data_IF_104641494080
#
_entry.id   IF_104641494080
#
_cell.length_a   1.000
_cell.length_b   1.000
_cell.length_c   1.000
_cell.angle_alpha   90.00
_cell.angle_beta   90.00
_cell.angle_gamma   90.00
#
_symmetry.space_group_name_H-M   'P 1'
#
loop_
_entity.id
_entity.type
_entity.pdbx_description
1 polymer ?
#
# COMPACT_ATOMS: atom_id res chain seq x y z
N UNK A 1 -30.26 23.27 -20.04
CA UNK A 1 -28.98 22.53 -19.94
C UNK A 1 -29.10 21.86 -18.53
N UNK A 2 -29.20 20.58 -17.57
CA UNK A 2 -29.56 20.31 -16.42
C UNK A 2 -27.77 20.16 -16.23
N UNK A 3 -27.65 20.83 -15.39
CA UNK A 3 -25.76 21.28 -14.69
C UNK A 3 -25.90 19.91 -14.38
N UNK A 4 -25.17 18.76 -14.61
CA UNK A 4 -24.98 17.30 -14.27
C UNK A 4 -24.09 17.68 -12.64
N UNK A 5 -24.08 17.58 -11.67
CA UNK A 5 -23.67 18.17 -10.56
C UNK A 5 -22.24 17.05 -10.60
N UNK A 6 -20.83 17.63 -10.22
CA UNK A 6 -20.13 16.57 -10.30
C UNK A 6 -20.00 16.17 -9.00
N UNK A 7 -19.67 14.82 -9.29
CA UNK A 7 -19.81 13.70 -8.35
C UNK A 7 -18.77 13.77 -6.69
N UNK A 8 -18.86 12.93 -5.79
CA UNK A 8 -18.09 13.00 -4.47
C UNK A 8 -16.95 12.08 -5.07
N UNK A 9 -16.29 12.07 -4.29
CA UNK A 9 -14.87 11.22 -4.60
C UNK A 9 -14.29 10.56 -2.90
N UNK A 10 -14.93 9.39 -3.09
CA UNK A 10 -14.14 8.76 -1.53
C UNK A 10 -12.65 8.14 -2.41
N UNK A 11 -11.86 7.59 -1.47
CA UNK A 11 -10.42 7.90 -1.65
C UNK A 11 -10.18 7.00 -0.61
N UNK A 12 -10.67 5.69 -0.67
CA UNK A 12 -9.92 4.72 0.79
C UNK A 12 -8.92 3.90 0.41
N UNK A 13 -7.94 4.16 1.05
CA UNK A 13 -6.22 3.20 1.55
C UNK A 13 -6.95 2.88 2.45
N UNK A 14 -6.01 0.98 2.92
CA UNK A 14 -5.72 0.34 3.71
C UNK A 14 -4.00 0.48 4.34
N UNK A 15 -3.90 0.85 4.96
CA UNK A 15 -1.79 0.43 5.09
C UNK A 15 -1.77 -1.13 4.93
N UNK A 16 -0.77 -1.61 4.01
CA UNK A 16 -0.30 -2.88 4.25
C UNK A 16 -1.28 -3.38 4.27
N UNK A 17 -2.29 -3.44 3.23
CA UNK A 17 -3.50 -4.27 3.00
C UNK A 17 -2.77 -5.01 1.40
N UNK A 18 -2.62 -6.89 1.83
CA UNK A 18 -2.82 -7.39 0.98
C UNK A 18 -3.67 -8.04 -0.26
N UNK A 19 -3.48 -8.25 -1.85
CA UNK A 19 -4.49 -8.68 -2.53
C UNK A 19 -5.28 -9.70 -1.63
N UNK A 20 -4.77 -11.20 -1.67
CA UNK A 20 -4.61 -12.35 -1.17
C UNK A 20 -5.28 -12.63 -0.22
N UNK A 21 -5.26 -11.66 0.66
CA UNK A 21 -6.40 -11.60 1.65
C UNK A 21 -7.89 -10.21 1.51
N UNK A 22 -8.39 -9.76 0.36
CA UNK A 22 -9.15 -9.41 -0.07
C UNK A 22 -10.10 -10.62 -0.77
N UNK A 23 -9.71 -11.01 -1.76
CA UNK A 23 -10.07 -11.74 -2.84
C UNK A 23 -8.95 -13.16 -3.28
N UNK A 24 -9.52 -13.94 -3.01
CA UNK A 24 -8.84 -15.65 -3.25
C UNK A 24 -9.40 -16.72 -2.73
N UNK A 25 -8.59 -17.80 -2.89
CA UNK A 25 -9.27 -18.82 -2.24
C UNK A 25 -8.60 -19.05 -0.55
N UNK A 26 -7.32 -18.51 -0.57
CA UNK A 26 -6.37 -18.84 0.84
C UNK A 26 -7.05 -17.27 1.66
N UNK A 27 -8.06 -16.61 1.60
CA UNK A 27 -8.86 -15.58 2.42
C UNK A 27 -9.56 -16.35 3.52
N UNK A 28 -9.01 -15.79 4.98
CA UNK A 28 -9.95 -16.50 6.09
C UNK A 28 -10.61 -15.31 6.64
N UNK A 29 -10.32 -14.13 6.41
CA UNK A 29 -10.98 -12.52 6.88
C UNK A 29 -12.73 -12.56 6.66
N UNK A 30 -13.43 -12.16 7.23
CA UNK A 30 -15.05 -11.95 7.06
C UNK A 30 -14.77 -10.60 6.64
N UNK A 31 -14.65 -10.36 5.33
CA UNK A 31 -14.94 -8.75 4.95
C UNK A 31 -16.30 -8.70 3.73
N UNK A 32 -17.62 -8.93 4.48
CA UNK A 32 -19.09 -8.72 3.54
C UNK A 32 -18.90 -7.12 3.05
N UNK A 33 -18.10 -6.03 4.02
CA UNK A 33 -18.20 -4.75 2.73
C UNK A 33 -17.23 -4.23 1.72
N UNK A 34 -16.36 -4.96 1.72
CA UNK A 34 -15.18 -5.33 0.90
C UNK A 34 -15.96 -5.87 -0.05
N UNK A 35 -16.27 -7.27 0.08
CA UNK A 35 -17.01 -8.21 -1.28
C UNK A 35 -18.38 -7.39 -1.70
N UNK A 36 -19.15 -6.31 -1.03
CA UNK A 36 -20.08 -5.86 -1.36
C UNK A 36 -19.68 -4.97 -2.53
N UNK A 37 -18.36 -4.26 -2.46
CA UNK A 37 -17.55 -2.83 -3.31
C UNK A 37 -17.35 -3.67 -4.46
N UNK A 38 -16.79 -4.87 -4.03
CA UNK A 38 -16.56 -6.05 -5.23
C UNK A 38 -17.67 -6.30 -6.18
N UNK A 39 -18.23 -6.65 -5.55
CA UNK A 39 -19.83 -7.35 -5.99
C UNK A 39 -20.60 -5.75 -6.97
N UNK A 40 -20.45 -5.12 -6.50
CA UNK A 40 -20.88 -3.89 -7.06
C UNK A 40 -20.27 -2.99 -7.68
N UNK A 41 -19.22 -2.94 -7.91
CA UNK A 41 -18.23 -2.40 -8.86
C UNK A 41 -16.92 -3.26 -9.94
N UNK A 42 -15.83 -2.98 -10.14
CA UNK A 42 -14.97 -3.43 -10.73
C UNK A 42 -13.59 -3.82 -9.86
N UNK A 43 -13.33 -4.95 -9.69
CA UNK A 43 -12.01 -5.37 -8.66
C UNK A 43 -11.31 -5.58 -9.94
N UNK A 44 -9.76 -5.12 -9.87
CA UNK A 44 -8.64 -5.71 -10.20
C UNK A 44 -7.21 -6.09 -9.50
N UNK A 45 -7.53 -8.06 -9.88
CA UNK A 45 -6.86 -8.76 -9.35
C UNK A 45 -5.17 -8.67 -9.35
N UNK A 46 -4.68 -7.98 -10.47
CA UNK A 46 -3.72 -7.79 -10.49
C UNK A 46 -2.87 -6.23 -10.64
N UNK A 47 -3.66 -5.65 -9.77
CA UNK A 47 -2.75 -4.08 -9.09
C UNK A 47 -1.39 -4.03 -8.62
N UNK A 48 -0.99 -3.27 -9.00
CA UNK A 48 0.78 -3.23 -8.27
C UNK A 48 0.99 -1.93 -8.22
N UNK A 49 1.31 -1.68 -6.85
CA UNK A 49 2.19 -0.24 -6.42
C UNK A 49 3.53 -0.87 -6.74
N UNK A 50 3.63 1.01 -6.73
CA UNK A 50 5.61 0.30 -7.36
C UNK A 50 6.34 0.37 -6.30
N UNK A 51 6.04 0.93 -4.92
CA UNK A 51 6.98 0.57 -4.29
C UNK A 51 6.15 0.09 -2.99
N UNK A 52 6.95 -0.64 -1.88
CA UNK A 52 6.51 -1.24 -0.61
C UNK A 52 6.62 -0.12 0.44
N UNK A 53 6.16 1.42 0.51
CA UNK A 53 6.88 2.60 1.10
C UNK A 53 5.75 3.23 1.39
N UNK A 54 4.94 3.39 2.21
CA UNK A 54 3.34 4.74 2.07
C UNK A 54 3.70 5.62 1.72
N UNK A 55 4.50 6.55 2.13
CA UNK A 55 4.32 7.91 1.21
C UNK A 55 4.85 7.97 -0.11
N UNK A 56 5.91 6.99 -0.29
CA UNK A 56 6.61 7.19 -1.48
C UNK A 56 5.36 6.58 -2.28
N UNK A 57 4.37 5.43 -2.36
CA UNK A 57 3.40 5.17 -2.74
C UNK A 57 2.25 5.51 -3.25
N UNK A 58 2.13 6.41 -1.78
CA UNK A 58 0.77 7.08 -1.96
C UNK A 58 1.33 8.48 -2.63
N UNK A 59 2.29 8.96 -3.15
CA UNK A 59 2.82 10.04 -3.88
C UNK A 59 2.65 9.40 -5.52
N UNK A 60 3.19 8.32 -5.50
CA UNK A 60 2.90 7.81 -6.63
C UNK A 60 1.45 7.64 -7.54
N UNK A 61 0.39 7.63 -6.60
CA UNK A 61 -0.85 7.29 -6.82
C UNK A 61 -1.24 8.73 -6.99
N UNK A 62 -1.14 9.75 -6.49
CA UNK A 62 -1.43 11.07 -6.18
C UNK A 62 -0.79 11.98 -7.49
N UNK A 63 0.44 11.99 -8.25
CA UNK A 63 0.98 12.22 -9.25
C UNK A 63 1.01 11.66 -10.57
N UNK A 64 0.19 10.26 -10.65
CA UNK A 64 0.51 9.15 -11.54
C UNK A 64 1.77 9.22 -12.13
N UNK A 65 3.05 9.35 -11.42
CA UNK A 65 4.29 9.35 -11.87
C UNK A 65 5.13 8.50 -10.62
N UNK A 66 6.12 7.27 -11.61
CA UNK A 66 6.87 6.12 -11.03
C UNK A 66 8.00 7.03 -9.77
N UNK A 67 8.11 6.43 -8.81
CA UNK A 67 8.83 7.23 -7.70
C UNK A 67 10.30 7.89 -7.85
N UNK A 68 10.75 7.29 -9.01
CA UNK A 68 12.14 7.92 -9.39
C UNK A 68 12.33 9.09 -10.13
N UNK A 69 10.66 9.46 -10.29
CA UNK A 69 10.76 10.51 -11.52
C UNK A 69 9.85 11.86 -10.59
N UNK A 70 9.09 11.02 -8.96
CA UNK A 70 9.17 12.57 -8.34
C UNK A 70 10.09 12.55 -6.99
N UNK A 71 11.52 11.89 -7.10
CA UNK A 71 12.52 12.18 -6.41
C UNK A 71 12.61 11.23 -5.14
N UNK A 72 11.31 10.09 -4.73
CA UNK A 72 11.60 9.92 -3.66
C UNK A 72 11.44 7.95 -3.92
N UNK A 73 12.31 7.96 -5.09
CA UNK A 73 12.85 6.61 -5.39
C UNK A 73 13.75 5.43 -4.15
N UNK A 74 14.25 4.70 -4.95
CA UNK A 74 15.31 3.69 -3.99
C UNK A 74 16.32 5.03 -3.51
N UNK A 75 16.85 5.69 -4.25
CA UNK A 75 18.41 6.30 -3.30
C UNK A 75 18.00 6.18 -2.02
N UNK A 76 17.20 7.34 -1.65
CA UNK A 76 17.24 8.15 -0.62
C UNK A 76 15.68 8.46 -0.05
N UNK A 77 15.07 8.62 1.51
CA UNK A 77 13.88 9.15 1.38
C UNK A 77 14.07 10.80 1.71
N UNK A 78 13.16 11.25 0.72
CA UNK A 78 12.82 12.58 0.22
C UNK A 78 11.54 12.85 1.01
N UNK A 79 10.74 14.42 1.62
CA UNK A 79 9.83 15.06 1.28
C UNK A 79 9.06 15.00 -0.55
N UNK A 80 8.11 14.85 -0.25
CA UNK A 80 7.46 15.08 -1.40
C UNK A 80 7.89 16.06 -2.10
N UNK A 81 8.11 16.89 -2.99
CA UNK A 81 8.78 17.75 -4.15
C UNK A 81 6.92 18.29 -4.48
N UNK A 82 6.52 19.57 -3.63
CA UNK A 82 5.65 20.24 -4.29
C UNK A 82 5.52 21.06 -5.53
N UNK A 83 6.51 21.30 -6.03
CA UNK A 83 6.10 21.68 -7.73
C UNK A 83 5.98 20.65 -8.64
N UNK A 84 5.71 19.75 -7.95
CA UNK A 84 4.92 18.04 -9.17
C UNK A 84 3.29 18.44 -8.63
N UNK A 85 2.86 18.86 -10.00
CA UNK A 85 1.07 18.73 -9.93
C UNK A 85 0.63 17.48 -9.24
N UNK A 86 0.01 17.27 -8.24
CA UNK A 86 -0.73 16.26 -7.56
C UNK A 86 -2.37 16.10 -8.43
N UNK A 87 -3.07 15.02 -8.51
CA UNK A 87 -4.62 15.04 -8.76
C UNK A 87 -5.34 16.17 -7.94
N UNK A 88 -4.72 16.29 -6.62
CA UNK A 88 -5.64 16.72 -5.60
C UNK A 88 -5.34 18.16 -6.32
N UNK A 89 -4.08 19.01 -6.20
CA UNK A 89 -4.23 20.41 -7.27
C UNK A 89 -5.47 20.47 -8.41
N UNK A 90 -5.50 19.27 -9.50
CA UNK A 90 -6.44 19.85 -10.32
C UNK A 90 -7.67 19.35 -10.27
N UNK A 91 -7.85 18.91 -9.06
CA UNK A 91 -9.75 19.00 -8.77
C UNK A 91 -9.78 19.93 -7.83
N UNK A 92 -8.65 20.91 -7.24
CA UNK A 92 -8.88 22.07 -6.48
C UNK A 92 -9.53 22.61 -7.74
N UNK A 93 -8.52 23.25 -8.58
CA UNK A 93 -8.68 23.93 -10.14
C UNK A 93 -10.15 23.29 -10.63
N UNK A 94 -10.47 22.59 -10.61
CA UNK A 94 -11.53 22.29 -10.90
C UNK A 94 -13.08 21.68 -10.19
N UNK A 95 -12.75 23.21 -8.88
CA UNK A 95 -14.01 23.15 -7.79
C UNK A 95 -14.06 21.85 -6.68
N UNK A 96 -13.41 21.17 -6.39
CA UNK A 96 -13.60 20.24 -5.73
C UNK A 96 -13.17 20.92 -4.31
N UNK A 97 -13.50 20.26 -3.29
CA UNK A 97 -12.78 20.74 -2.14
C UNK A 97 -12.63 19.20 -1.71
N UNK A 98 -11.39 19.45 -1.22
CA UNK A 98 -10.19 18.41 -0.94
C UNK A 98 -9.95 18.16 0.48
N UNK A 99 -9.89 16.96 1.04
CA UNK A 99 -10.17 16.80 2.39
C UNK A 99 -9.69 15.14 2.15
N UNK A 100 -8.59 15.15 3.71
CA UNK A 100 -7.75 14.11 4.22
C UNK A 100 -8.36 13.91 5.62
N UNK A 101 -7.69 12.50 5.64
CA UNK A 101 -7.76 11.64 7.35
C UNK A 101 -6.83 10.74 6.94
N UNK A 102 -6.03 10.93 7.39
CA UNK A 102 -4.60 10.62 7.12
C UNK A 102 -3.39 10.24 8.51
N UNK A 103 -2.47 9.10 8.30
CA UNK A 103 -1.53 9.06 9.57
C UNK A 103 -0.53 10.10 9.45
N UNK A 104 -0.26 10.81 10.39
CA UNK A 104 0.85 11.84 10.32
C UNK A 104 1.89 11.67 9.21
N UNK A 105 2.64 10.57 9.52
CA UNK A 105 4.12 10.09 8.80
C UNK A 105 3.53 10.78 7.00
N UNK A 106 2.67 10.42 6.70
CA UNK A 106 2.01 10.86 5.23
C UNK A 106 1.99 12.69 5.13
N UNK A 107 1.68 13.47 6.51
CA UNK A 107 2.01 14.74 6.66
C UNK A 107 3.83 15.45 6.80
N UNK A 108 3.82 14.54 7.04
CA UNK A 108 5.57 14.84 7.79
C UNK A 108 6.39 14.46 6.57
N UNK A 109 5.82 13.64 5.83
CA UNK A 109 6.82 13.21 4.49
C UNK A 109 6.08 14.47 3.14
N UNK A 110 5.18 15.36 3.49
CA UNK A 110 4.77 16.50 2.98
C UNK A 110 3.64 15.83 1.60
N UNK A 111 3.22 14.55 1.41
CA UNK A 111 2.19 13.70 0.93
C UNK A 111 0.89 14.92 0.94
N UNK A 112 0.37 14.96 1.77
CA UNK A 112 -1.11 15.72 2.27
C UNK A 112 -1.12 17.34 2.28
N UNK A 113 0.51 17.94 1.55
CA UNK A 113 0.28 19.31 1.77
C UNK A 113 -0.78 19.96 1.04
N UNK A 114 -1.44 19.48 -0.46
CA UNK A 114 -2.59 19.98 -1.20
C UNK A 114 -4.21 19.92 -0.16
N UNK A 115 -3.96 19.29 0.81
CA UNK A 115 -5.26 19.20 1.35
C UNK A 115 -5.98 19.97 2.42
N UNK A 116 -7.41 20.37 2.25
CA UNK A 116 -7.49 21.84 2.71
C UNK A 116 -7.28 22.30 4.19
N UNK A 117 -8.14 20.68 4.57
CA UNK A 117 -8.70 20.75 6.32
C UNK A 117 -7.46 20.63 6.89
N UNK A 118 -7.71 21.00 8.38
CA UNK A 118 -6.48 21.42 9.18
C UNK A 118 -6.65 20.44 10.04
N UNK A 119 -6.93 19.10 10.49
CA UNK A 119 -7.64 18.28 11.44
C UNK A 119 -6.82 17.00 10.15
N UNK A 120 -6.31 17.14 9.15
CA UNK A 120 -6.27 16.19 7.93
C UNK A 120 -4.95 15.28 8.02
N UNK A 121 -4.53 15.36 9.29
CA UNK A 121 -3.82 13.59 10.15
C UNK A 121 -3.54 13.40 11.59
N UNK A 122 -3.68 12.60 11.62
CA UNK A 122 -4.27 11.57 12.82
C UNK A 122 -2.74 11.03 13.62
N UNK A 123 -2.72 10.87 14.51
CA UNK A 123 -1.35 10.19 15.08
C UNK A 123 -1.31 8.84 14.72
N UNK A 124 -0.42 8.26 14.15
CA UNK A 124 0.64 6.84 13.46
C UNK A 124 -0.45 5.83 14.25
N UNK A 125 -0.86 5.68 15.56
CA UNK A 125 -1.51 4.49 16.34
C UNK A 125 -2.59 4.86 16.45
N UNK A 126 -3.40 6.10 16.23
CA UNK A 126 -4.70 6.22 16.49
C UNK A 126 -5.57 5.16 15.30
N UNK A 127 -6.21 4.20 16.22
CA UNK A 127 -6.69 2.99 15.27
C UNK A 127 -8.26 3.68 14.61
N UNK A 128 -9.35 2.91 14.31
CA UNK A 128 -11.01 3.03 13.67
C UNK A 128 -11.65 3.01 15.36
N UNK A 129 -11.05 1.94 16.10
CA UNK A 129 -11.25 1.54 17.19
C UNK A 129 -11.66 2.42 18.45
N UNK A 130 -10.29 3.30 18.24
CA UNK A 130 -9.85 4.18 19.23
C UNK A 130 -10.67 5.46 19.35
N UNK A 131 -11.46 5.69 18.02
CA UNK A 131 -12.44 6.83 17.96
C UNK A 131 -12.50 7.10 16.29
N UNK A 132 -11.12 7.37 15.84
CA UNK A 132 -11.03 7.31 14.11
C UNK A 132 -11.81 6.90 13.36
N UNK A 133 -12.75 6.04 13.63
CA UNK A 133 -13.99 5.13 12.59
C UNK A 133 -14.89 6.55 13.06
N UNK A 134 -15.54 6.39 14.21
CA UNK A 134 -16.19 7.61 14.66
C UNK A 134 -16.22 9.11 14.05
N UNK A 135 -14.46 9.87 14.10
CA UNK A 135 -14.31 11.16 13.55
C UNK A 135 -14.80 11.16 12.03
N UNK A 136 -14.53 10.00 11.09
CA UNK A 136 -14.80 9.61 9.64
C UNK A 136 -16.14 9.84 9.47
N UNK A 137 -16.64 9.22 10.16
CA UNK A 137 -18.37 9.46 10.29
C UNK A 137 -18.80 10.60 10.24
N UNK A 138 -18.15 11.29 11.35
CA UNK A 138 -18.75 12.41 11.69
C UNK A 138 -18.51 13.35 10.76
N UNK A 139 -17.15 13.66 10.22
CA UNK A 139 -16.97 14.33 8.79
C UNK A 139 -17.66 14.27 8.27
N UNK A 140 -18.35 13.16 7.62
CA UNK A 140 -19.23 12.63 6.19
C UNK A 140 -20.61 13.26 6.64
N UNK A 141 -20.86 12.95 7.65
CA UNK A 141 -22.25 13.57 8.17
C UNK A 141 -22.80 14.59 8.51
N UNK A 142 -21.88 15.58 9.02
CA UNK A 142 -22.27 16.96 9.42
C UNK A 142 -22.43 17.90 8.33
N UNK A 143 -22.26 17.72 7.39
CA UNK A 143 -22.01 18.70 6.39
C UNK A 143 -20.80 18.96 6.37
N UNK A 144 -19.66 18.64 7.18
CA UNK A 144 -18.29 19.07 6.92
C UNK A 144 -17.61 19.16 5.61
N UNK A 145 -18.03 18.30 4.80
CA UNK A 145 -17.22 18.01 3.46
C UNK A 145 -18.55 18.53 2.76
N UNK A 146 -17.85 19.81 2.26
CA UNK A 146 -18.57 20.89 1.20
C UNK A 146 -18.52 19.89 -0.29
N UNK A 147 -19.85 19.86 -0.78
CA UNK A 147 -19.48 19.28 -2.11
C UNK A 147 -19.35 20.09 -3.10
N UNK A 148 -18.67 19.82 -4.81
CA UNK A 148 -18.49 18.81 -4.73
C UNK A 148 -17.07 18.53 -3.59
N UNK A 149 -16.90 16.87 -3.16
CA UNK A 149 -15.94 16.73 -2.37
C UNK A 149 -14.92 15.72 -2.68
N UNK A 150 -13.51 15.56 -2.43
CA UNK A 150 -12.85 14.35 -2.97
C UNK A 150 -12.22 14.53 -1.18
N UNK A 151 -12.77 13.10 -0.95
CA UNK A 151 -11.88 13.10 0.68
C UNK A 151 -10.94 11.72 0.50
N UNK A 152 -10.16 12.05 0.87
CA UNK A 152 -8.88 11.05 1.45
C UNK A 152 -8.98 10.20 2.81
N UNK A 153 -9.45 9.26 2.97
CA UNK A 153 -8.97 8.22 4.19
C UNK A 153 -7.92 7.19 4.10
N UNK A 154 -6.69 7.62 4.74
CA UNK A 154 -5.86 5.99 4.92
C UNK A 154 -6.47 5.83 6.12
N UNK A 155 -6.07 4.53 6.52
CA UNK A 155 -6.25 3.66 7.92
C UNK A 155 -5.06 2.98 8.12
N UNK A 156 -4.21 3.20 8.96
CA UNK A 156 -3.15 2.28 9.84
C UNK A 156 -3.23 0.80 9.93
N UNK A 157 -4.53 0.68 10.84
CA UNK A 157 -4.91 -0.48 11.46
C UNK A 157 -4.32 -1.99 11.46
N UNK A 158 -3.61 -1.95 9.79
CA UNK A 158 -3.06 -3.41 9.42
C UNK A 158 -1.61 -3.17 9.76
N UNK A 159 -0.96 -1.76 9.82
CA UNK A 159 0.32 -2.22 10.12
C UNK A 159 0.80 -1.91 11.25
N UNK A 160 1.94 -3.14 11.21
CA UNK A 160 2.34 -4.05 12.63
C UNK A 160 2.85 -2.89 13.94
N UNK A 161 2.68 -3.41 14.98
CA UNK A 161 2.12 -4.28 15.67
C UNK A 161 0.46 -4.35 15.18
N UNK A 162 -0.49 -5.41 14.79
CA UNK A 162 -1.23 -5.14 14.72
C UNK A 162 -2.08 -5.46 15.67
N UNK A 163 -3.03 -4.67 16.10
CA UNK A 163 -4.02 -4.92 17.55
C UNK A 163 -5.24 -5.23 17.44
N UNK A 164 -5.75 -6.13 17.24
CA UNK A 164 -6.82 -6.94 17.13
C UNK A 164 -8.04 -6.34 18.07
N UNK A 165 -9.07 -5.91 18.47
CA UNK A 165 -9.97 -5.65 19.09
C UNK A 165 -10.35 -7.00 19.43
N UNK A 166 -10.63 -6.78 20.90
CA UNK A 166 -11.56 -8.24 21.71
C UNK A 166 -12.82 -8.74 21.15
N UNK A 167 -13.41 -8.31 20.53
CA UNK A 167 -14.82 -8.52 19.58
C UNK A 167 -14.54 -9.06 18.35
N UNK A 168 -13.36 -8.90 17.93
CA UNK A 168 -13.29 -9.73 16.57
C UNK A 168 -11.66 -10.43 16.71
N UNK A 169 -11.09 -10.85 18.01
CA UNK A 169 -10.46 -11.65 18.03
C UNK A 169 -10.58 -13.15 18.30
N UNK A 170 -11.18 -13.41 17.87
CA UNK A 170 -12.30 -15.30 17.51
C UNK A 170 -11.51 -15.41 15.95
N UNK A 171 -11.16 -16.96 15.61
CA UNK A 171 -10.79 -17.56 14.51
C UNK A 171 -12.26 -17.25 13.59
N UNK A 172 -13.30 -17.10 14.03
CA UNK A 172 -14.49 -16.78 13.03
C UNK A 172 -14.15 -15.61 11.95
N UNK A 173 -13.29 -15.02 12.20
CA UNK A 173 -12.71 -13.32 11.72
C UNK A 173 -11.90 -13.81 10.84
N UNK A 174 -10.83 -14.85 10.78
CA UNK A 174 -9.82 -15.04 10.02
C UNK A 174 -8.85 -15.97 10.73
N UNK A 175 -7.98 -16.89 10.73
CA UNK A 175 -7.04 -17.05 11.31
C UNK A 175 -5.65 -16.60 11.72
N UNK A 176 -5.37 -15.38 11.22
CA UNK A 176 -4.25 -14.88 11.53
C UNK A 176 -4.57 -13.53 12.43
N UNK A 177 -4.44 -13.12 13.10
CA UNK A 177 -4.38 -11.42 13.55
C UNK A 177 -4.44 -10.63 12.66
N UNK A 178 -3.81 -10.64 11.55
CA UNK A 178 -4.14 -9.95 10.40
C UNK A 178 -5.21 -10.05 9.86
N UNK A 179 -5.56 -11.09 9.40
CA UNK A 179 -7.01 -11.07 9.03
C UNK A 179 -8.47 -10.56 9.95
N UNK A 180 -8.25 -11.14 11.13
CA UNK A 180 -8.67 -10.88 12.42
C UNK A 180 -9.18 -8.93 12.33
N UNK A 181 -7.81 -8.36 12.10
CA UNK A 181 -7.77 -7.50 12.42
C UNK A 181 -8.50 -6.60 10.92
N UNK A 182 -8.70 -7.16 9.72
CA UNK A 182 -9.02 -6.67 8.10
C UNK A 182 -10.61 -6.85 8.45
N UNK A 183 -10.66 -7.99 8.97
CA UNK A 183 -12.61 -7.75 9.72
C UNK A 183 -13.11 -6.80 10.47
N UNK A 184 -12.32 -6.72 11.44
CA UNK A 184 -12.17 -5.40 12.11
C UNK A 184 -13.06 -4.18 11.57
N UNK A 185 -11.71 -3.81 10.31
CA UNK A 185 -11.68 -2.94 9.48
C UNK A 185 -12.80 -2.66 8.44
N UNK A 186 -13.29 -4.23 7.88
CA UNK A 186 -14.25 -3.98 7.04
C UNK A 186 -15.57 -3.47 8.00
N UNK A 187 -15.72 -3.87 9.25
CA UNK A 187 -16.67 -3.43 9.88
C UNK A 187 -17.30 -1.45 10.01
N UNK A 188 -15.61 -1.12 9.69
CA UNK A 188 -16.03 0.10 9.94
C UNK A 188 -16.00 0.48 8.16
N UNK A 189 -16.00 0.01 7.30
CA UNK A 189 -15.69 0.33 6.20
C UNK A 189 -17.41 0.50 5.75
N UNK A 190 -17.93 -0.51 6.58
CA UNK A 190 -19.55 -0.66 6.02
C UNK A 190 -19.64 0.80 6.55
N UNK A 191 -19.60 0.46 7.67
CA UNK A 191 -20.28 1.75 8.60
C UNK A 191 -19.82 3.31 7.78
N UNK A 192 -18.94 3.55 7.09
CA UNK A 192 -18.62 4.56 6.29
C UNK A 192 -19.15 4.71 5.18
N UNK A 193 -19.39 3.59 4.64
CA UNK A 193 -20.13 3.63 3.19
C UNK A 193 -22.08 3.29 3.71
N UNK A 194 -21.92 2.87 4.47
CA UNK A 194 -24.05 3.21 5.36
C UNK A 194 -24.15 5.20 4.80
N UNK A 195 -23.05 5.85 4.89
CA UNK A 195 -23.07 7.82 4.94
C UNK A 195 -23.11 7.91 3.06
N UNK A 196 -22.73 7.15 2.68
CA UNK A 196 -22.30 7.57 1.18
C UNK A 196 -23.16 6.87 0.06
N UNK A 197 -23.95 8.25 -0.59
CA UNK A 197 -24.96 7.92 -1.89
C UNK A 197 -23.95 7.22 -2.82
N UNK A 198 -23.77 6.41 -3.19
CA UNK A 198 -23.13 5.22 -4.22
C UNK A 198 -23.46 6.11 -5.83
N UNK A 199 -24.79 6.61 -5.89
CA UNK A 199 -24.99 7.06 -7.30
C UNK A 199 -25.02 8.24 -7.57
N UNK A 200 -23.97 9.04 -6.21
CA UNK A 200 -23.49 10.45 -6.74
C UNK A 200 -21.89 10.32 -6.22
N UNK A 201 -21.32 9.34 -5.62
CA UNK A 201 -20.29 9.37 -5.24
C UNK A 201 -19.26 8.32 -5.62
N UNK A 202 -18.19 8.55 -6.37
CA UNK A 202 -17.43 7.36 -6.87
C UNK A 202 -16.33 6.75 -5.32
N UNK A 203 -15.99 5.46 -5.02
CA UNK A 203 -15.64 4.99 -4.77
C UNK A 203 -14.30 4.22 -4.72
N UNK A 204 -13.47 4.71 -4.48
CA UNK A 204 -12.12 4.34 -4.44
C UNK A 204 -11.39 3.58 -3.28
N UNK A 205 -10.82 2.30 -3.90
CA UNK A 205 -10.54 1.30 -2.40
C UNK A 205 -9.20 1.08 -2.79
N UNK A 206 -8.24 0.83 -2.36
CA UNK A 206 -6.96 0.03 -2.56
C UNK A 206 -6.35 0.31 -0.96
N UNK A 207 -4.76 -0.67 -1.50
CA UNK A 207 -4.18 -0.22 -0.35
C UNK A 207 -2.62 0.86 -0.61
N UNK A 208 -1.99 0.98 0.20
CA UNK A 208 -0.59 1.55 -0.07
C UNK A 208 0.40 0.61 -0.72
N UNK A 209 0.67 -0.52 0.24
CA UNK A 209 1.47 -1.73 -0.63
C UNK A 209 0.88 -2.69 0.73
N UNK A 210 1.48 -3.80 0.49
CA UNK A 210 1.06 -4.86 1.03
C UNK A 210 2.35 -4.92 2.48
N UNK A 211 1.99 -6.53 2.99
CA UNK A 211 3.28 -7.20 4.11
C UNK A 211 3.18 -8.35 4.39
N UNK A 212 4.12 -8.77 4.98
CA UNK A 212 4.69 -10.09 5.33
C UNK A 212 3.72 -10.43 6.68
N UNK A 213 3.08 -11.26 6.71
CA UNK A 213 2.37 -12.07 7.52
C UNK A 213 2.94 -13.08 8.44
N UNK A 214 3.59 -13.35 9.09
CA UNK A 214 4.51 -14.57 9.73
C UNK A 214 3.49 -15.63 10.31
N UNK A 215 2.33 -16.14 9.57
CA UNK A 215 1.15 -17.37 9.90
C UNK A 215 1.61 -17.98 8.34
N UNK A 216 1.88 -19.28 9.05
CA UNK A 216 1.63 -19.94 7.63
C UNK A 216 0.98 -21.29 8.32
N UNK A 217 0.52 -22.77 7.21
CA UNK A 217 -0.42 -23.59 7.32
C UNK A 217 1.03 -24.51 6.53
N UNK A 218 2.09 -24.94 7.54
CA UNK A 218 3.25 -26.05 7.03
C UNK A 218 2.63 -27.51 7.33
N UNK A 219 2.49 -28.30 6.57
CA UNK A 219 1.48 -29.68 6.47
C UNK A 219 0.25 -29.33 7.43
N UNK A 220 0.33 -30.14 8.37
CA UNK A 220 -0.66 -29.89 9.42
C UNK A 220 -0.83 -29.13 11.01
N UNK A 221 0.63 -28.54 10.65
CA UNK A 221 0.82 -27.68 11.93
C UNK A 221 0.33 -25.98 11.31
N UNK A 222 0.16 -25.00 11.94
CA UNK A 222 -0.23 -23.92 12.12
C UNK A 222 0.47 -23.39 12.68
N UNK A 223 1.95 -22.75 12.12
CA UNK A 223 2.90 -21.79 12.65
C UNK A 223 2.31 -20.32 12.82
N UNK A 224 2.45 -19.83 13.75
CA UNK A 224 1.95 -18.30 14.32
C UNK A 224 3.02 -17.44 14.69
N UNK A 225 4.05 -16.43 13.70
CA UNK A 225 5.00 -15.89 15.04
C UNK A 225 4.70 -14.33 14.84
N UNK A 226 3.33 -13.98 14.54
CA UNK A 226 2.76 -12.63 14.66
C UNK A 226 2.94 -12.22 16.36
N UNK A 227 2.68 -10.95 16.75
CA UNK A 227 3.21 -10.09 17.52
C UNK A 227 2.05 -10.53 18.77
N UNK A 228 3.00 -11.27 20.07
CA UNK A 228 2.23 -12.08 21.09
C UNK A 228 1.57 -11.03 21.99
N UNK A 229 0.52 -11.80 22.97
CA UNK A 229 -0.11 -10.47 24.16
C UNK A 229 0.99 -9.82 24.65
N UNK A 230 1.87 -10.27 25.35
CA UNK A 230 3.07 -9.81 25.91
C UNK A 230 3.69 -8.38 25.03
N UNK A 231 3.58 -9.13 24.01
CA UNK A 231 4.76 -8.02 23.12
C UNK A 231 3.50 -6.94 22.89
N UNK A 232 2.24 -6.91 22.52
CA UNK A 232 1.39 -6.03 22.06
C UNK A 232 1.22 -5.00 23.70
N UNK A 233 1.56 -5.51 25.09
CA UNK A 233 0.89 -5.03 26.06
C UNK A 233 2.32 -4.12 26.35
N UNK A 234 3.50 -4.71 25.90
CA UNK A 234 4.69 -3.93 25.76
C UNK A 234 4.43 -2.68 25.00
N UNK A 235 4.15 -3.04 24.00
CA UNK A 235 4.28 -1.81 22.59
C UNK A 235 3.06 -0.56 23.30
N UNK A 236 1.55 -1.07 23.52
CA UNK A 236 0.44 0.02 24.37
C UNK A 236 1.59 1.02 25.50
N UNK A 237 2.01 -0.01 26.19
CA UNK A 237 2.54 0.54 27.47
C UNK A 237 3.76 1.48 26.98
N UNK A 238 4.96 0.99 26.02
CA UNK A 238 5.60 1.59 25.31
C UNK A 238 5.33 3.21 24.99
N UNK A 239 3.97 3.37 24.16
CA UNK A 239 3.03 4.22 23.56
C UNK A 239 2.84 5.51 24.30
N UNK A 240 2.38 4.81 25.67
CA UNK A 240 2.26 6.04 26.54
C UNK A 240 3.71 6.97 27.46
N UNK A 241 4.44 6.21 26.94
CA UNK A 241 6.36 7.11 27.13
C UNK A 241 5.97 8.19 26.38
N UNK A 242 6.51 8.72 27.00
CA UNK A 242 6.82 10.68 26.88
C UNK A 242 8.14 10.70 26.03
N UNK A 243 7.93 11.74 25.40
CA UNK A 243 8.90 11.31 23.66
C UNK A 243 10.02 12.07 24.49
N UNK A 244 10.31 12.48 25.82
CA UNK A 244 11.96 12.91 26.50
C UNK A 244 12.43 11.22 27.02
N UNK A 245 11.52 9.99 27.39
CA UNK A 245 12.18 9.03 27.88
C UNK A 245 12.03 8.28 26.75
N UNK A 246 12.10 8.83 25.33
CA UNK A 246 12.31 7.35 23.83
C UNK A 246 13.54 6.94 24.19
N UNK A 247 14.57 7.16 24.79
CA UNK A 247 15.71 6.23 24.90
C UNK A 247 15.42 4.82 25.90
N UNK A 248 14.63 4.90 26.87
CA UNK A 248 14.28 3.74 27.68
C UNK A 248 13.14 3.05 26.31
N UNK A 249 12.39 3.50 25.24
CA UNK A 249 12.02 3.03 24.54
C UNK A 249 12.11 2.42 23.98
N UNK A 250 13.22 2.87 23.26
CA UNK A 250 13.95 2.41 22.43
C UNK A 250 14.93 0.68 22.82
N UNK A 251 15.14 0.56 23.63
CA UNK A 251 15.64 -0.14 24.62
C UNK A 251 14.87 -1.59 24.90
N UNK A 252 13.47 -1.06 25.35
CA UNK A 252 12.63 -1.80 25.28
C UNK A 252 12.18 -2.73 23.98
N UNK A 253 11.89 -1.86 22.93
CA UNK A 253 11.71 -2.46 21.78
C UNK A 253 12.68 -3.08 21.56
N UNK A 254 14.24 -2.61 20.96
CA UNK A 254 15.16 -3.73 20.74
C UNK A 254 15.35 -4.67 21.57
N UNK A 255 15.37 -5.13 23.08
CA UNK A 255 15.24 -6.35 23.56
C UNK A 255 14.25 -7.36 22.96
N UNK A 256 12.79 -6.70 23.08
CA UNK A 256 11.69 -7.81 22.12
C UNK A 256 12.05 -8.19 21.06
N UNK A 257 12.41 -7.45 20.15
CA UNK A 257 13.27 -7.50 19.03
C UNK A 257 14.18 -8.85 18.65
N UNK A 258 15.07 -8.34 19.51
CA UNK A 258 16.43 -9.51 20.04
C UNK A 258 15.95 -10.67 20.59
N UNK A 259 15.13 -10.94 21.18
CA UNK A 259 14.02 -12.15 22.10
C UNK A 259 13.50 -13.48 20.84
N UNK A 260 12.57 -12.07 19.88
CA UNK A 260 11.70 -12.68 18.53
C UNK A 260 12.84 -12.87 18.14
N UNK A 261 14.12 -12.44 17.41
CA UNK A 261 14.92 -13.24 16.30
C UNK A 261 15.52 -14.23 17.22
N UNK A 262 15.87 -14.57 18.11
CA UNK A 262 16.43 -15.80 19.10
C UNK A 262 15.42 -17.30 18.41
N UNK A 263 14.27 -16.66 19.04
CA UNK A 263 12.80 -17.70 18.84
C UNK A 263 12.95 -18.38 17.67
N UNK A 264 12.93 -17.36 16.37
CA UNK A 264 12.15 -17.40 15.34
C UNK A 264 13.46 -18.47 14.61
N UNK A 265 14.78 -18.16 15.33
CA UNK A 265 15.99 -18.87 14.53
C UNK A 265 16.40 -20.30 15.53
N UNK A 266 16.01 -20.49 16.48
CA UNK A 266 16.54 -21.98 17.67
C UNK A 266 15.23 -22.38 17.72
N UNK A 267 13.95 -22.05 17.33
CA UNK A 267 12.88 -22.73 17.95
C UNK A 267 12.28 -23.71 16.57
N UNK A 268 12.68 -23.31 15.16
CA UNK A 268 11.87 -24.07 13.74
C UNK A 268 13.34 -24.48 13.12
N UNK A 269 13.16 -25.56 12.77
CA UNK A 269 13.24 -26.46 11.55
C UNK A 269 13.42 -26.22 10.38
N UNK A 270 13.93 -25.05 10.00
CA UNK A 270 14.14 -24.19 8.78
C UNK A 270 14.56 -25.26 7.24
N UNK A 271 15.04 -26.57 7.48
CA UNK A 271 15.25 -27.51 6.43
C UNK A 271 14.15 -28.06 5.75
N UNK A 272 13.25 -28.22 6.10
CA UNK A 272 11.62 -28.61 5.39
C UNK A 272 11.05 -27.56 5.02
N UNK A 273 11.43 -26.20 5.29
CA UNK A 273 10.20 -24.75 4.91
C UNK A 273 10.42 -24.84 3.19
N UNK A 274 9.60 -24.35 2.49
CA UNK A 274 9.65 -23.74 1.57
C UNK A 274 10.43 -22.77 1.06
N UNK A 275 10.59 -21.83 0.17
CA UNK A 275 11.58 -20.29 -0.05
C UNK A 275 10.41 -19.13 0.20
N UNK A 276 8.98 -19.47 -0.09
CA UNK A 276 7.79 -18.73 0.12
C UNK A 276 7.76 -18.68 1.74
N UNK A 277 7.82 -19.86 2.48
CA UNK A 277 7.38 -20.07 4.42
C UNK A 277 8.63 -19.87 4.69
N UNK A 278 9.81 -19.74 4.52
CA UNK A 278 11.16 -19.02 4.70
C UNK A 278 10.54 -17.13 4.58
N UNK A 279 10.58 -17.13 3.51
CA UNK A 279 10.57 -15.40 3.41
C UNK A 279 9.47 -14.83 3.76
N UNK A 280 7.99 -15.32 4.21
CA UNK A 280 7.33 -15.08 5.25
C UNK A 280 7.26 -15.29 6.69
N UNK A 281 7.96 -16.17 6.82
CA UNK A 281 8.43 -16.19 8.64
C UNK A 281 9.46 -15.73 8.94
N UNK A 282 10.86 -15.57 8.28
CA UNK A 282 11.81 -15.09 8.98
C UNK A 282 12.05 -13.71 8.56
N UNK A 283 11.71 -12.73 6.62
CA UNK A 283 11.71 -11.63 6.60
C UNK A 283 10.48 -11.13 7.53
N UNK A 284 11.58 -10.44 7.87
CA UNK A 284 10.89 -8.95 8.40
C UNK A 284 11.08 -7.78 7.43
N UNK A 285 9.97 -7.50 6.86
CA UNK A 285 9.81 -5.60 6.43
C UNK A 285 11.58 -4.74 6.64
N UNK A 286 11.52 -4.84 8.12
CA UNK A 286 12.39 -4.22 8.82
C UNK A 286 13.75 -4.30 8.53
N UNK A 287 13.90 -5.72 7.50
CA UNK A 287 15.15 -6.27 7.36
C UNK A 287 15.57 -6.14 5.71
N UNK A 288 14.75 -5.92 4.62
CA UNK A 288 14.20 -6.53 3.77
C UNK A 288 14.21 -5.24 2.70
N UNK A 289 14.67 -4.44 2.84
CA UNK A 289 13.77 -3.15 2.22
C UNK A 289 14.23 -3.28 0.70
N UNK A 290 14.77 -4.30 -0.06
CA UNK A 290 15.09 -4.71 -1.41
C UNK A 290 14.07 -5.62 -1.68
N UNK A 291 13.01 -5.86 -0.73
CA UNK A 291 12.29 -7.09 -1.54
C UNK A 291 11.18 -6.53 -2.44
N UNK A 292 10.35 -7.13 -3.28
CA UNK A 292 9.70 -6.82 -4.34
C UNK A 292 8.60 -7.77 -4.67
N UNK A 293 8.24 -8.69 -3.83
CA UNK A 293 7.47 -10.06 -4.08
C UNK A 293 6.42 -9.44 -4.15
N UNK A 294 5.41 -10.37 -4.63
CA UNK A 294 3.62 -9.91 -4.68
C UNK A 294 3.44 -9.93 -3.26
N UNK A 295 3.78 -10.23 -2.31
CA UNK A 295 3.66 -9.79 -0.78
C UNK A 295 3.13 -8.38 -0.45
N UNK A 296 4.14 -8.02 -1.16
CA UNK A 296 4.19 -6.42 -1.07
C UNK A 296 4.27 -5.40 -1.84
N UNK A 297 3.59 -5.82 -3.01
CA UNK A 297 3.99 -4.97 -3.95
C UNK A 297 2.11 -4.96 -4.62
N UNK A 298 1.59 -6.77 -4.36
CA UNK A 298 0.29 -6.68 -5.18
C UNK A 298 -0.77 -6.33 -4.08
N UNK A 299 -1.59 -5.23 -4.46
CA UNK A 299 -2.68 -4.90 -3.49
C UNK A 299 -4.13 -5.19 -4.00
N UNK A 300 -5.15 -5.15 -3.48
CA UNK A 300 -6.49 -4.40 -4.03
C UNK A 300 -6.56 -3.43 -4.60
N UNK A 301 -7.62 -3.19 -5.63
CA UNK A 301 -8.22 -1.97 -6.58
C UNK A 301 -9.43 -2.48 -6.86
N UNK A 302 -10.66 -1.40 -6.33
CA UNK A 302 -11.54 -1.50 -6.37
C UNK A 302 -11.97 -0.22 -7.11
N UNK A 303 -12.70 -0.21 -8.23
CA UNK A 303 -13.79 1.05 -8.36
C UNK A 303 -15.19 0.92 -8.44
N UNK A 304 -15.73 1.64 -7.82
CA UNK A 304 -17.46 1.12 -7.46
C UNK A 304 -18.13 2.99 -7.61
N UNK A 305 -19.59 2.51 -7.78
CA UNK A 305 -20.28 3.69 -7.25
C UNK A 305 -20.42 4.43 -8.67
N UNK A 306 -20.76 6.11 -8.23
CA UNK A 306 -20.83 6.91 -9.79
C UNK A 306 -19.63 6.41 -11.19
N UNK A 307 -20.27 6.62 -12.18
CA UNK A 307 -19.55 6.05 -13.51
C UNK A 307 -18.80 4.57 -13.57
N UNK A 308 -19.24 3.82 -13.04
CA UNK A 308 -19.00 2.38 -12.66
C UNK A 308 -20.31 1.66 -13.07
N UNK A 309 -20.42 1.08 -14.31
CA UNK A 309 -22.22 0.94 -14.95
C UNK A 309 -21.51 -0.73 -14.77
N UNK A 310 -20.33 -1.70 -14.72
CA UNK A 310 -20.21 -2.60 -15.27
C UNK A 310 -20.10 -3.09 -13.48
N UNK A 311 -20.27 -4.81 -13.37
CA UNK A 311 -19.58 -4.88 -12.20
C UNK A 311 -18.66 -6.78 -12.80
N UNK A 312 -17.40 -6.24 -12.92
CA UNK A 312 -16.69 -7.05 -13.17
C UNK A 312 -15.26 -7.42 -12.33
N UNK A 313 -14.23 -8.57 -12.63
CA UNK A 313 -13.33 -8.82 -12.08
C UNK A 313 -11.94 -8.90 -12.96
N UNK A 314 -10.99 -8.40 -12.92
CA UNK A 314 -10.11 -7.81 -13.80
C UNK A 314 -9.16 -8.06 -13.70
N UNK A 315 -8.58 -9.38 -14.28
CA UNK A 315 -7.40 -10.28 -14.30
C UNK A 315 -5.90 -9.40 -15.05
N UNK A 316 -6.44 -8.51 -15.71
CA UNK A 316 -5.24 -7.42 -16.60
C UNK A 316 -4.20 -7.39 -15.25
N UNK A 317 -3.46 -7.05 -15.45
CA UNK A 317 -1.92 -5.89 -14.34
C UNK A 317 -2.48 -4.69 -14.90
N UNK A 318 -2.66 -3.61 -13.61
CA UNK A 318 -2.70 -2.17 -13.33
C UNK A 318 -1.69 -1.89 -12.41
N UNK A 319 -1.32 -0.78 -12.77
CA UNK A 319 -0.19 -0.07 -11.71
C UNK A 319 -1.09 1.02 -11.13
N UNK A 320 -0.78 1.32 -9.79
CA UNK A 320 -1.10 2.63 -9.03
C UNK A 320 -1.13 4.07 -9.67
N UNK A 321 0.01 4.18 -10.61
CA UNK A 321 0.47 5.14 -11.13
C UNK A 321 -0.94 5.50 -12.11
N UNK A 322 -1.90 4.08 -12.83
CA UNK A 322 -3.40 4.35 -13.47
C UNK A 322 -4.35 4.99 -12.73
N UNK A 323 -4.59 4.81 -10.84
CA UNK A 323 -5.77 5.92 -10.23
C UNK A 323 -5.89 7.00 -10.52
N UNK A 324 -4.21 7.75 -10.46
CA UNK A 324 -4.70 9.38 -10.82
C UNK A 324 -5.45 9.62 -11.94
N UNK A 325 -5.27 9.42 -13.17
CA UNK A 325 -5.60 9.60 -14.84
C UNK A 325 -6.92 8.70 -14.84
N UNK A 326 -7.25 7.74 -14.50
CA UNK A 326 -8.51 6.95 -14.46
C UNK A 326 -9.72 7.62 -13.38
N UNK A 327 -9.44 8.51 -11.90
CA UNK A 327 -10.05 9.10 -11.36
C UNK A 327 -10.49 10.64 -12.74
N UNK A 328 -9.89 11.41 -13.06
CA UNK A 328 -9.74 12.46 -13.89
C UNK A 328 -10.94 11.92 -15.19
N UNK A 329 -10.70 10.95 -15.55
CA UNK A 329 -11.17 10.46 -16.90
C UNK A 329 -12.77 9.92 -16.39
N UNK A 330 -13.05 9.42 -15.09
CA UNK A 330 -14.52 8.81 -14.78
C UNK A 330 -15.20 10.11 -14.44
N UNK A 331 -14.68 11.07 -14.07
CA UNK A 331 -15.11 12.75 -13.86
C UNK A 331 -15.28 13.51 -14.87
N UNK A 332 -14.79 13.23 -15.39
CA UNK A 332 -14.69 13.92 -17.10
C UNK A 332 -13.73 15.29 -17.05
N UNK A 333 -12.81 15.42 -16.29
CA UNK A 333 -11.41 16.32 -16.07
C UNK A 333 -10.57 15.81 -16.97
N UNK A 334 -10.46 16.69 -17.94
CA UNK A 334 -9.09 16.51 -18.90
C UNK A 334 -7.64 17.18 -18.39
N UNK A 335 -6.88 16.59 -18.36
CA UNK A 335 -5.55 16.85 -17.99
C UNK A 335 -3.97 17.39 -19.18
N UNK A 336 -3.47 18.09 -18.96
CA UNK A 336 -2.28 18.06 -19.95
C UNK A 336 -0.87 17.61 -18.90
N UNK A 337 -1.32 17.14 -18.12
CA UNK A 337 -0.39 16.21 -17.40
C UNK A 337 0.32 15.17 -17.89
N UNK A 338 1.67 15.45 -17.83
CA UNK A 338 2.74 14.23 -18.92
C UNK A 338 2.80 13.21 -17.59
N UNK A 339 2.02 12.34 -17.25
CA UNK A 339 2.08 11.07 -16.32
C UNK A 339 2.76 9.87 -16.57
N UNK A 340 2.90 8.66 -15.97
CA UNK A 340 3.29 7.24 -16.92
C UNK A 340 1.94 6.83 -16.43
N UNK A 341 1.07 6.90 -15.83
CA UNK A 341 0.12 6.27 -15.64
C UNK A 341 -0.91 6.28 -16.67
N UNK A 342 -1.86 4.87 -16.76
CA UNK A 342 -2.81 4.87 -17.96
C UNK A 342 -4.22 4.90 -17.70
N UNK A 343 -5.45 5.52 -17.90
CA UNK A 343 -6.71 5.60 -17.74
C UNK A 343 -7.32 4.03 -17.84
N UNK A 344 -7.63 3.75 -16.79
CA UNK A 344 -7.84 2.18 -16.80
C UNK A 344 -9.96 2.46 -16.87
N UNK A 345 -10.31 3.95 -17.32
CA UNK A 345 -11.89 3.83 -17.68
C UNK A 345 -12.08 2.75 -19.11
N UNK A 346 -11.00 2.57 -19.97
CA UNK A 346 -11.51 2.14 -21.22
C UNK A 346 -11.59 0.36 -20.54
N UNK A 347 -10.59 0.00 -19.92
CA UNK A 347 -10.94 -1.16 -19.33
C UNK A 347 -12.04 -1.65 -18.23
N UNK A 348 -12.64 -0.78 -17.43
CA UNK A 348 -13.91 -0.86 -16.84
C UNK A 348 -14.90 -0.80 -18.14
N UNK A 349 -15.11 -0.29 -18.87
CA UNK A 349 -15.82 -0.10 -20.36
C UNK A 349 -15.58 -1.54 -20.89
N UNK A 350 -14.60 -2.46 -20.39
CA UNK A 350 -14.95 -3.85 -21.61
C UNK A 350 -14.39 -3.62 -22.51
N UNK A 351 -12.88 -2.17 -23.16
CA UNK A 351 -12.45 -2.67 -24.27
C UNK A 351 -10.73 -3.61 -23.62
N UNK A 352 -10.71 -4.57 -24.23
CA UNK A 352 -9.19 -5.45 -24.37
C UNK A 352 -8.25 -4.77 -24.84
N UNK A 353 -7.22 -4.16 -23.84
CA UNK A 353 -5.69 -3.82 -24.10
C UNK A 353 -4.71 -4.79 -23.87
N UNK A 354 -3.87 -4.44 -24.38
CA UNK A 354 -2.81 -5.21 -24.42
C UNK A 354 -1.98 -5.20 -22.44
N UNK A 355 -1.59 -6.11 -22.42
CA UNK A 355 -0.73 -6.15 -20.83
C UNK A 355 0.32 -4.99 -20.86
N UNK A 356 0.59 -3.95 -19.81
CA UNK A 356 1.40 -3.52 -19.45
C UNK A 356 2.68 -3.69 -18.73
N UNK A 357 3.94 -3.32 -18.90
CA UNK A 357 4.72 -3.50 -17.98
C UNK A 357 4.51 -2.83 -16.79
N UNK A 358 4.54 -2.96 -15.58
CA UNK A 358 4.39 -2.01 -14.27
C UNK A 358 5.98 -2.12 -13.58
N UNK A 359 6.96 -0.65 -14.05
CA UNK A 359 7.82 -0.73 -12.92
C UNK A 359 7.82 -0.45 -11.15
N UNK A 360 8.57 -1.51 -10.86
CA UNK A 360 8.70 -1.39 -9.56
C UNK A 360 9.85 -1.04 -8.98
N UNK A 361 10.29 -0.67 -7.38
CA UNK A 361 11.47 -0.34 -6.76
C UNK A 361 11.44 -0.16 -5.27
N UNK A 362 12.00 -0.78 -4.83
CA UNK A 362 12.63 -1.16 -3.05
C UNK A 362 12.40 -0.03 -2.15
N UNK A 363 11.77 0.22 -1.19
CA UNK A 363 11.74 1.57 -0.25
C UNK A 363 12.86 2.10 -0.32
N UNK A 364 12.71 3.71 -0.28
CA UNK A 364 13.93 4.16 0.05
C UNK A 364 14.61 3.68 1.37
N UNK A 365 15.99 3.68 1.40
CA UNK A 365 16.74 3.24 2.86
C UNK A 365 17.09 4.44 3.61
N UNK A 366 16.99 4.19 4.94
CA UNK A 366 17.73 5.21 6.15
C UNK A 366 18.44 4.59 6.61
N UNK A 367 20.21 5.01 6.23
CA UNK A 367 21.38 4.57 6.51
C UNK A 367 22.23 3.88 5.17
N UNK A 368 23.44 3.62 5.31
CA UNK A 368 24.54 3.59 4.11
C UNK A 368 24.29 2.06 3.56
N UNK A 369 25.07 2.04 2.80
CA UNK A 369 24.86 0.46 2.61
C UNK A 369 23.40 -0.45 2.30
N UNK A 370 23.14 0.15 1.67
CA UNK A 370 21.41 -0.64 1.58
C UNK A 370 21.34 -1.05 -0.35
N UNK A 371 20.65 -2.04 -0.40
CA UNK A 371 20.93 -2.74 -1.81
C UNK A 371 19.32 -1.25 -2.18
N UNK A 372 19.67 -0.74 -3.38
CA UNK A 372 18.71 -0.46 -4.22
C UNK A 372 18.04 -1.01 -5.27
N UNK A 373 16.73 -1.70 -5.12
CA UNK A 373 16.66 -2.87 -6.30
C UNK A 373 15.28 -2.33 -6.94
N UNK A 374 15.46 -2.05 -8.02
CA UNK A 374 14.55 -1.35 -9.57
C UNK A 374 14.01 -2.85 -9.91
N UNK A 375 12.96 -2.69 -10.64
CA UNK A 375 12.58 -4.13 -11.52
C UNK A 375 11.17 -3.43 -12.09
N UNK A 376 10.96 -4.88 -12.88
CA UNK A 376 9.64 -4.64 -13.88
C UNK A 376 9.00 -6.21 -13.63
N UNK A 377 7.31 -5.41 -13.60
CA UNK A 377 6.69 -6.63 -13.86
C UNK A 377 5.44 -6.48 -14.76
N UNK A 378 5.61 -7.57 -15.40
CA UNK A 378 4.53 -8.02 -16.38
C UNK A 378 3.06 -9.25 -15.60
N UNK A 379 2.31 -9.62 -16.62
CA UNK A 379 1.55 -10.51 -16.37
C UNK A 379 1.92 -11.98 -15.89
N UNK A 380 2.79 -12.38 -16.59
CA UNK A 380 3.50 -13.89 -16.37
C UNK A 380 4.76 -13.33 -15.94
N UNK A 381 5.51 -12.42 -16.01
CA UNK A 381 6.96 -12.29 -15.45
C UNK A 381 7.51 -11.14 -14.50
N UNK A 382 8.15 -11.63 -13.34
CA UNK A 382 8.70 -10.48 -12.61
C UNK A 382 10.31 -10.39 -12.58
N UNK A 383 10.99 -9.60 -12.39
CA UNK A 383 11.92 -9.38 -12.92
C UNK A 383 12.73 -7.98 -11.71
N UNK A 384 14.03 -8.04 -11.02
CA UNK A 384 14.34 -7.25 -10.38
C UNK A 384 15.85 -7.35 -10.33
N UNK A 385 16.70 -6.29 -9.43
CA UNK A 385 17.57 -6.21 -9.68
C UNK A 385 18.14 -5.41 -9.02
N UNK A 386 19.74 -5.26 -8.23
CA UNK A 386 20.44 -3.84 -7.93
C UNK A 386 20.66 -2.60 -8.70
N UNK A 387 20.06 -1.43 -8.62
CA UNK A 387 20.46 -0.54 -9.37
C UNK A 387 21.51 -0.23 -10.04
N UNK A 388 22.81 -0.06 -9.32
CA UNK A 388 23.98 0.10 -9.71
C UNK A 388 25.15 -1.06 -9.77
N UNK A 389 24.64 -2.39 -9.88
CA UNK A 389 24.80 -3.82 -10.05
C UNK A 389 24.16 -4.46 -10.33
N UNK A 390 24.00 -5.11 -12.12
CA UNK A 390 23.42 -5.44 -12.64
C UNK A 390 22.69 -7.41 -12.28
N UNK A 391 24.08 -7.37 -11.70
CA UNK A 391 24.64 -8.69 -11.49
C UNK A 391 23.98 -9.11 -9.56
N UNK A 392 23.78 -8.19 -9.06
CA UNK A 392 23.61 -8.44 -7.47
C UNK A 392 22.29 -7.96 -7.17
N UNK A 393 21.42 -9.39 -6.49
CA UNK A 393 19.98 -8.94 -6.04
C UNK A 393 19.27 -9.30 -7.44
N UNK A 394 20.00 -10.51 -8.26
CA UNK A 394 19.45 -10.68 -9.58
C UNK A 394 18.11 -11.65 -9.63
N UNK A 395 17.21 -11.67 -9.58
CA UNK A 395 15.62 -12.11 -9.23
C UNK A 395 14.81 -12.26 -10.74
N UNK A 396 14.56 -13.37 -10.65
CA UNK A 396 13.54 -13.51 -12.27
C UNK A 396 12.71 -14.40 -11.96
N UNK A 397 11.24 -14.07 -11.95
CA UNK A 397 10.15 -15.12 -11.50
C UNK A 397 9.14 -15.38 -12.24
N UNK A 398 8.70 -17.07 -13.10
CA UNK A 398 7.24 -16.78 -13.63
C UNK A 398 6.39 -16.73 -13.35
N UNK A 399 5.76 -15.92 -12.89
CA UNK A 399 4.86 -15.91 -12.07
C UNK A 399 3.40 -16.54 -12.87
N UNK A 400 3.51 -17.03 -13.72
CA UNK A 400 2.39 -18.25 -14.11
C UNK A 400 1.93 -19.56 -13.77
N UNK A 401 3.24 -20.08 -13.45
CA UNK A 401 3.58 -21.43 -12.70
C UNK A 401 4.85 -21.25 -11.40
N UNK A 402 4.98 -20.34 -11.45
CA UNK A 402 5.55 -19.60 -9.57
C UNK A 402 4.95 -18.73 -9.14
N UNK A 403 3.00 -18.63 -8.08
CA UNK A 403 2.29 -17.62 -7.81
C UNK A 403 3.12 -17.21 -6.89
N UNK A 404 3.91 -17.79 -6.59
CA UNK A 404 4.73 -17.76 -5.10
C UNK A 404 6.16 -17.26 -5.18
N UNK A 405 6.84 -17.34 -5.73
CA UNK A 405 8.38 -16.75 -6.22
C UNK A 405 9.07 -17.62 -5.62
N UNK A 406 9.53 -19.14 -5.39
CA UNK A 406 9.79 -19.58 -4.91
C UNK A 406 10.85 -20.07 -5.80
N UNK A 407 11.21 -20.24 -6.85
CA UNK A 407 11.86 -20.41 -8.02
C UNK A 407 12.59 -19.17 -8.84
N UNK A 408 13.58 -18.78 -8.10
CA UNK A 408 14.55 -17.95 -8.87
C UNK A 408 15.17 -18.26 -10.57
N UNK A 409 14.47 -18.02 -11.49
CA UNK A 409 15.02 -18.75 -12.84
C UNK A 409 15.92 -17.44 -13.57
N UNK A 410 16.91 -16.60 -12.77
CA UNK A 410 17.37 -15.57 -13.61
C UNK A 410 18.49 -16.26 -14.53
N UNK A 411 19.44 -17.27 -13.85
CA UNK A 411 20.44 -17.97 -14.62
C UNK A 411 19.83 -18.56 -15.57
N UNK A 412 18.68 -18.96 -15.69
CA UNK A 412 17.88 -20.29 -16.52
C UNK A 412 17.50 -19.63 -17.90
N UNK A 413 16.87 -18.16 -17.98
CA UNK A 413 16.28 -17.65 -18.62
C UNK A 413 16.71 -16.51 -19.11
N UNK A 414 17.75 -16.47 -19.98
CA UNK A 414 18.82 -15.45 -20.53
C UNK A 414 17.98 -14.27 -21.37
N UNK A 415 17.45 -14.89 -22.11
CA UNK A 415 16.43 -14.91 -23.12
C UNK A 415 15.16 -13.31 -22.44
N UNK A 416 14.47 -14.04 -21.52
CA UNK A 416 13.59 -13.40 -21.09
C UNK A 416 13.85 -12.27 -19.78
N UNK A 417 15.10 -12.50 -19.26
CA UNK A 417 15.98 -11.49 -18.76
C UNK A 417 16.31 -10.41 -19.56
N UNK A 418 16.91 -10.64 -20.86
CA UNK A 418 17.50 -9.44 -21.53
C UNK A 418 16.07 -8.60 -21.95
N UNK A 419 14.85 -8.95 -22.28
CA UNK A 419 13.79 -8.32 -22.93
C UNK A 419 13.13 -7.58 -21.73
N UNK A 420 13.24 -8.26 -20.65
CA UNK A 420 12.68 -7.47 -19.25
C UNK A 420 13.80 -6.42 -18.82
N UNK A 421 15.12 -6.38 -19.27
CA UNK A 421 15.59 -5.21 -18.73
C UNK A 421 15.96 -4.32 -19.79
N UNK A 422 15.74 -4.80 -20.91
CA UNK A 422 15.49 -3.77 -21.85
C UNK A 422 14.34 -2.49 -21.83
N UNK A 423 13.28 -3.61 -21.59
CA UNK A 423 11.74 -2.62 -20.86
C UNK A 423 11.83 -2.02 -19.61
N UNK A 424 12.85 -2.54 -18.59
CA UNK A 424 13.15 -1.76 -17.84
C UNK A 424 13.81 -0.66 -17.86
N UNK A 425 14.81 -0.59 -18.72
CA UNK A 425 15.57 0.34 -19.05
C UNK A 425 14.82 1.93 -20.09
N UNK A 426 14.03 1.15 -20.87
CA UNK A 426 13.10 1.92 -21.65
C UNK A 426 11.98 3.16 -20.66
N UNK A 427 11.66 2.57 -19.74
CA UNK A 427 10.90 3.00 -18.38
C UNK A 427 11.55 4.29 -17.78
N UNK A 428 12.82 3.89 -17.64
CA UNK A 428 13.76 4.82 -17.28
C UNK A 428 14.86 5.66 -17.60
N UNK A 429 14.68 5.54 -19.23
CA UNK A 429 15.24 6.50 -19.96
C UNK A 429 14.97 7.91 -19.76
N UNK A 430 13.34 7.91 -19.56
CA UNK A 430 12.97 9.48 -19.68
C UNK A 430 13.67 10.69 -18.74
N UNK A 431 14.49 12.11 -18.91
CA UNK A 431 14.74 13.10 -17.97
C UNK A 431 14.10 13.33 -17.38
N UNK A 432 14.17 12.84 -16.16
CA UNK A 432 13.61 14.05 -14.57
C UNK A 432 14.39 14.87 -13.71
N UNK A 433 14.19 16.06 -13.08
CA UNK A 433 14.61 16.78 -12.31
C UNK A 433 15.05 16.01 -11.34
N UNK A 434 16.05 15.96 -10.46
CA UNK A 434 16.40 15.79 -9.70
C UNK A 434 16.11 16.93 -8.44
N UNK A 435 15.38 16.41 -7.74
CA UNK A 435 14.69 17.66 -6.77
C UNK A 435 15.53 16.83 -5.18
N UNK A 436 16.21 17.74 -4.41
CA UNK A 436 16.54 17.66 -3.40
C UNK A 436 15.57 18.18 -2.17
N UNK A 437 14.80 17.05 -1.52
CA UNK A 437 14.17 17.58 0.09
C UNK A 437 14.26 16.98 0.99
N UNK A 438 15.85 17.28 2.16
CA UNK A 438 16.55 16.03 2.77
C UNK A 438 14.88 16.35 3.90
N UNK A 439 14.70 14.90 4.65
CA UNK A 439 13.21 14.48 6.06
C UNK A 439 14.26 15.10 7.36
N UNK A 440 13.75 15.87 8.03
CA UNK A 440 14.36 16.34 8.90
C UNK A 440 14.95 14.80 9.90
N UNK A 441 15.74 14.91 10.74
CA UNK A 441 16.03 13.67 11.95
C UNK A 441 14.79 13.51 12.78
N UNK A 442 13.85 13.89 13.09
CA UNK A 442 12.22 13.56 14.07
C UNK A 442 11.81 12.64 12.87
N UNK A 443 11.52 13.00 11.31
CA UNK A 443 10.82 12.65 10.31
C UNK A 443 11.83 10.87 10.60
N UNK A 444 13.09 11.06 10.17
CA UNK A 444 13.76 10.04 10.28
C UNK A 444 13.56 8.58 11.07
N UNK A 445 13.76 9.56 12.47
CA UNK A 445 13.18 8.83 13.73
C UNK A 445 11.75 8.00 13.62
N UNK A 446 10.46 8.64 13.11
CA UNK A 446 9.43 8.23 13.06
C UNK A 446 9.27 6.75 11.80
N UNK A 447 10.20 7.27 10.97
CA UNK A 447 10.18 6.14 9.88
C UNK A 447 10.79 4.73 10.46
N UNK A 448 12.06 5.21 11.06
CA UNK A 448 12.70 3.98 12.06
C UNK A 448 11.78 3.67 12.87
N UNK A 449 11.18 4.28 13.78
CA UNK A 449 9.93 3.37 14.43
C UNK A 449 8.50 2.96 13.38
N UNK A 450 8.29 2.99 12.68
CA UNK A 450 7.27 2.69 11.54
C UNK A 450 7.96 1.41 10.69
N UNK A 451 9.85 1.28 10.84
CA UNK A 451 10.31 0.02 10.51
C UNK A 451 10.81 0.46 9.43
N UNK A 452 10.98 1.14 8.69
CA UNK A 452 12.35 1.44 7.74
C UNK A 452 13.36 1.79 8.05
N UNK A 453 14.02 1.27 9.15
CA UNK A 453 15.41 1.11 9.42
C UNK A 453 16.00 0.28 9.32
N UNK A 454 16.65 0.33 8.10
CA UNK A 454 18.34 -0.45 8.23
C UNK A 454 18.95 -0.08 7.25
#
# INVERSE_FOLDING_TARGET
>A
MIQISKPNILFIVIDSLRADKVFGKNKTSKIPNIESLIKNGVYFEQAICSTPATGVSVSSIFTGLYPFKIGMGSEKYQKFNPKIRSCIQILKENDYNTYATSPEITNDLGVTHDFENPDKSYNNYFSLFAGLGNQIIQKISANYLKKPWFFYVHIFDLHKPVIVPKKFDDEKFGLSQYERMLSATDFWIGKILEKINLSNTLVIFTADHGEYIPFIKHEDKIINLEASATEKNLWKWGNKIPQNLSPIKRKLAGLIRTTRNQIKNTKLDHSSFSEYEKRVLLHQRQGNVSDLYDDLIRVPLIFSGYGITSNSIISRQTSHVDIFPTILDIIGIESQEQVDGKSLLPIINGKKLRDSFVYIESSPGIGKGKDKVIGIRSSNFKYFRDLNNTGRVLHLYDLKNDSLEENNIANKSKSVLKNLEEELLKIRSGSYEKYENEISEEVKQVLKELGYDK
#
